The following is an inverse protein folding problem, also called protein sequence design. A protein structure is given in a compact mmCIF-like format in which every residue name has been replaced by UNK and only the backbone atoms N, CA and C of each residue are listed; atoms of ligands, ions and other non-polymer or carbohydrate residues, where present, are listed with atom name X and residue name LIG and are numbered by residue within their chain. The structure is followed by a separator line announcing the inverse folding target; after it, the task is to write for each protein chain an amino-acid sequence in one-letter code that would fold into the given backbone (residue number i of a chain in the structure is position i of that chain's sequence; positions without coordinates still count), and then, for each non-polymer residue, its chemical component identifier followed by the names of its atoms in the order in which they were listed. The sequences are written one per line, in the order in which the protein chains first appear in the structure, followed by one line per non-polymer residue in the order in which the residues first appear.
data_IF_296258596409
#
_entry.id   IF_296258596409
#
_cell.length_a   1.000
_cell.length_b   1.000
_cell.length_c   1.000
_cell.angle_alpha   90.00
_cell.angle_beta   90.00
_cell.angle_gamma   90.00
#
_symmetry.space_group_name_H-M   'P 1'
#
loop_
_entity.id
_entity.type
_entity.pdbx_description
1 polymer ?
#
# COMPACT_ATOMS: atom_id res chain seq x y z
N UNK A 1 4.23 -3.60 -4.04
CA UNK A 1 5.63 -2.81 -4.60
C UNK A 1 6.66 -2.13 -3.60
N UNK A 2 6.27 -1.94 -2.41
CA UNK A 2 7.58 -2.11 -1.03
C UNK A 2 8.19 -3.08 -1.07
N UNK A 3 7.76 -4.36 -1.03
CA UNK A 3 8.16 -5.70 -0.50
C UNK A 3 9.27 -5.97 -1.86
N UNK A 4 9.34 -5.05 -2.81
CA UNK A 4 10.32 -6.04 -4.17
C UNK A 4 11.61 -4.92 -3.69
N UNK A 5 11.76 -3.79 -2.60
CA UNK A 5 12.94 -3.41 -2.61
C UNK A 5 13.07 -3.79 -1.12
N UNK A 6 14.59 -4.27 -1.65
CA UNK A 6 15.29 -4.66 0.19
C UNK A 6 15.39 -3.58 1.35
N UNK A 7 15.26 -2.33 1.02
CA UNK A 7 15.18 -1.67 2.18
C UNK A 7 14.19 -1.63 3.12
N UNK A 8 13.18 -2.45 2.15
CA UNK A 8 12.17 -3.03 3.42
C UNK A 8 12.16 -3.44 4.32
N UNK A 9 13.34 -4.37 4.56
CA UNK A 9 13.91 -5.44 5.90
C UNK A 9 14.27 -4.38 6.86
N UNK A 10 14.02 -3.17 6.72
CA UNK A 10 14.47 -2.30 8.07
C UNK A 10 13.50 -2.00 8.56
N UNK A 11 12.15 -2.41 8.28
CA UNK A 11 10.92 -2.32 9.11
C UNK A 11 10.55 -3.43 9.39
N UNK A 12 9.21 -3.68 10.13
CA UNK A 12 8.57 -4.68 10.67
C UNK A 12 7.28 -4.74 9.54
N UNK A 13 6.77 -6.05 8.91
CA UNK A 13 5.46 -6.01 8.65
C UNK A 13 4.18 -5.67 9.27
N UNK A 14 4.66 -5.21 10.15
CA UNK A 14 3.18 -4.39 11.14
C UNK A 14 3.47 -2.84 10.55
N UNK A 15 4.49 -2.47 10.75
CA UNK A 15 5.21 -1.08 10.84
C UNK A 15 5.25 -0.77 9.31
N UNK A 16 5.40 -1.56 8.48
CA UNK A 16 4.86 -1.35 6.78
C UNK A 16 3.52 -1.13 6.63
N UNK A 17 3.09 -2.23 6.89
CA UNK A 17 0.87 -2.27 6.76
C UNK A 17 0.89 -0.63 7.14
N UNK A 18 1.02 -0.40 8.49
CA UNK A 18 1.27 1.01 9.17
C UNK A 18 1.22 2.08 8.33
N UNK A 19 2.41 2.47 7.91
CA UNK A 19 2.80 3.16 7.07
C UNK A 19 2.13 3.74 6.00
N UNK A 20 1.82 2.58 5.04
CA UNK A 20 0.85 2.31 3.86
C UNK A 20 -0.45 3.10 4.19
N UNK A 21 -1.24 2.96 5.51
CA UNK A 21 -2.49 2.93 6.08
C UNK A 21 -2.41 4.57 6.26
N UNK A 22 -1.25 5.53 6.97
CA UNK A 22 -1.14 6.79 7.26
C UNK A 22 -0.96 7.68 5.63
N UNK A 23 0.00 6.59 4.88
CA UNK A 23 0.26 7.36 3.34
C UNK A 23 -1.17 7.52 2.59
N UNK A 24 -1.95 6.48 2.89
CA UNK A 24 -3.35 6.60 2.07
C UNK A 24 -4.40 6.88 2.87
N UNK A 25 -4.49 7.14 4.04
CA UNK A 25 -6.27 7.21 4.82
C UNK A 25 -6.24 8.52 5.43
N UNK A 26 -6.86 9.72 5.52
CA UNK A 26 -7.14 10.80 6.37
C UNK A 26 -8.41 9.94 6.82
N UNK A 27 -8.93 10.77 8.77
CA UNK A 27 -7.88 11.31 9.50
C UNK A 27 -6.82 10.86 9.82
N UNK A 28 -5.66 10.74 10.10
CA UNK A 28 -4.57 9.86 11.02
C UNK A 28 -5.13 9.94 12.20
N UNK A 29 -6.08 10.16 13.46
CA UNK A 29 -6.41 9.70 13.98
C UNK A 29 -7.23 8.20 13.88
N UNK A 30 -7.89 8.19 12.82
CA UNK A 30 -8.45 6.93 12.28
C UNK A 30 -7.61 5.47 12.14
N UNK A 31 -6.44 6.33 11.26
CA UNK A 31 -5.46 5.03 11.18
C UNK A 31 -4.52 4.84 12.52
N UNK A 32 -4.47 5.55 13.38
CA UNK A 32 -4.02 5.30 14.60
C UNK A 32 -4.64 4.27 15.53
N UNK A 33 -6.13 4.47 15.81
CA UNK A 33 -7.05 3.77 16.44
C UNK A 33 -7.15 2.19 15.60
N UNK A 34 -6.97 1.85 14.25
CA UNK A 34 -7.10 0.80 13.85
C UNK A 34 -5.05 0.00 13.94
N UNK A 35 -4.97 0.82 13.48
CA UNK A 35 -3.14 0.43 13.83
C UNK A 35 -2.19 0.54 14.86
N UNK A 36 -2.57 0.98 15.74
CA UNK A 36 -2.17 1.55 17.40
C UNK A 36 -0.66 1.67 17.45
N UNK A 37 -0.24 2.42 16.14
CA UNK A 37 0.55 3.62 16.20
C UNK A 37 0.58 4.85 15.83
N UNK A 38 1.07 5.32 16.73
CA UNK A 38 1.15 7.01 16.47
C UNK A 38 1.51 7.33 15.00
N UNK A 39 1.58 8.28 14.51
CA UNK A 39 1.93 8.82 13.25
C UNK A 39 3.54 9.63 13.27
N UNK A 40 3.96 10.36 14.26
CA UNK A 40 5.42 10.89 14.99
C UNK A 40 6.07 8.95 15.19
N UNK A 41 5.60 7.80 15.40
CA UNK A 41 6.71 6.56 15.54
C UNK A 41 6.58 6.40 14.53
N UNK A 42 6.04 6.60 13.58
CA UNK A 42 5.86 5.99 12.22
C UNK A 42 6.80 6.93 11.07
N UNK A 43 6.94 8.20 11.70
CA UNK A 43 7.39 9.02 10.37
C UNK A 43 8.56 8.93 9.54
N UNK A 44 9.77 7.99 9.79
CA UNK A 44 10.33 7.61 9.10
C UNK A 44 9.65 6.59 7.66
N UNK A 45 8.97 5.54 8.27
CA UNK A 45 9.26 4.54 7.33
C UNK A 45 7.57 5.29 6.65
N UNK A 46 7.32 6.08 7.05
CA UNK A 46 5.37 7.11 6.16
C UNK A 46 6.73 7.95 5.69
N UNK A 47 7.65 8.51 5.59
CA UNK A 47 8.15 9.33 4.26
C UNK A 47 8.52 8.68 3.40
N UNK A 48 9.40 7.46 3.83
CA UNK A 48 9.79 6.08 2.72
C UNK A 48 8.83 5.50 1.54
N UNK A 49 7.48 5.28 2.53
CA UNK A 49 6.56 4.68 1.59
C UNK A 49 5.57 5.61 0.82
N UNK A 50 6.09 7.12 1.11
CA UNK A 50 4.59 8.33 0.90
C UNK A 50 4.87 7.71 -1.17
N UNK A 51 6.28 8.00 -1.49
CA UNK A 51 6.80 7.89 -3.03
C UNK A 51 6.32 6.71 -3.76
N UNK A 52 5.73 5.52 -3.15
CA UNK A 52 5.13 4.70 -3.83
C UNK A 52 3.79 4.47 -3.73
N UNK A 53 3.64 4.98 -2.78
CA UNK A 53 1.95 5.31 -3.17
C UNK A 53 1.39 6.33 -3.43
N UNK A 54 2.23 7.50 -3.81
CA UNK A 54 1.62 8.69 -5.22
C UNK A 54 2.13 7.83 -6.11
N UNK A 55 2.56 7.45 -6.29
CA UNK A 55 2.85 6.38 -7.74
C UNK A 55 1.75 5.41 -8.01
N UNK A 56 1.27 4.77 -6.93
CA UNK A 56 0.32 3.87 -6.86
C UNK A 56 -1.16 4.70 -7.32
N UNK A 57 -1.44 5.83 -6.76
CA UNK A 57 -2.47 6.62 -6.59
C UNK A 57 -2.53 7.06 -8.35
N UNK A 58 -1.24 7.74 -8.76
CA UNK A 58 -1.45 7.87 -10.34
C UNK A 58 -1.85 7.08 -11.37
N UNK A 59 -1.23 5.81 -10.70
CA UNK A 59 -1.29 4.46 -12.08
C UNK A 59 -2.88 4.29 -11.89
N UNK A 60 -3.57 4.16 -10.86
CA UNK A 60 -4.98 3.82 -10.22
C UNK A 60 -5.69 4.76 -11.60
N UNK A 61 -6.62 3.86 -12.00
CA UNK A 61 -7.46 4.45 -13.22
C UNK A 61 -8.65 4.45 -12.52
N UNK A 62 -9.36 5.36 -13.15
CA UNK A 62 -10.76 6.02 -12.40
C UNK A 62 -11.33 4.41 -12.64
N UNK A 63 -12.37 4.11 -11.25
CA UNK A 63 -13.10 2.89 -11.59
C UNK A 63 -12.12 1.87 -11.17
N UNK A 64 -10.66 1.63 -10.95
CA UNK A 64 -9.98 -0.03 -10.83
C UNK A 64 -10.77 -1.15 -10.12
N UNK A 65 -11.59 -1.92 -10.87
CA UNK A 65 -12.17 -2.61 -10.56
C UNK A 65 -11.99 -3.87 -9.97
N UNK A 66 -11.88 -4.29 -8.86
CA UNK A 66 -11.61 -5.58 -8.19
C UNK A 66 -11.31 -6.57 -9.13
N UNK A 67 -10.26 -6.91 -9.69
CA UNK A 67 -10.12 -7.86 -10.74
C UNK A 67 -11.85 -9.48 -10.34
N UNK A 68 -12.12 -9.80 -11.11
CA UNK A 68 -13.40 -11.04 -11.03
C UNK A 68 -12.83 -12.19 -11.06
N UNK A 69 -12.37 -12.76 -10.10
CA UNK A 69 -12.04 -14.38 -10.23
C UNK A 69 -13.14 -15.31 -10.28
N UNK A 70 -13.31 -16.08 -11.76
CA UNK A 70 -14.19 -17.04 -11.57
C UNK A 70 -14.34 -18.13 -10.43
N UNK A 71 -15.43 -18.35 -10.12
CA UNK A 71 -15.82 -19.56 -8.99
C UNK A 71 -14.76 -19.30 -7.28
N UNK A 72 -14.47 -17.51 -7.65
CA UNK A 72 -14.20 -16.93 -6.11
C UNK A 72 -15.75 -16.03 -6.02
N UNK A 73 -15.36 -15.94 -4.66
CA UNK A 73 -17.05 -15.15 -4.23
C UNK A 73 -16.55 -13.64 -3.72
N UNK A 74 -17.64 -13.31 -4.35
CA UNK A 74 -17.23 -11.33 -4.48
C UNK A 74 -16.63 -10.72 -3.23
N UNK A 75 -16.86 -10.96 -2.04
CA UNK A 75 -16.72 -10.68 -0.81
C UNK A 75 -15.06 -11.20 -0.75
N UNK A 76 -14.30 -12.20 -1.49
CA UNK A 76 -13.49 -12.87 -1.03
C UNK A 76 -12.58 -12.05 -1.91
N UNK A 77 -12.82 -11.63 -3.28
CA UNK A 77 -11.89 -10.86 -4.45
C UNK A 77 -10.92 -10.83 -4.15
N UNK A 78 -10.89 -9.61 -2.70
CA UNK A 78 -9.98 -8.72 -2.23
C UNK A 78 -8.59 -9.93 -1.76
N UNK A 79 -8.50 -10.68 -0.94
CA UNK A 79 -7.72 -11.44 -1.06
C UNK A 79 -7.09 -12.52 -1.54
N UNK A 80 -7.36 -12.35 -2.71
CA UNK A 80 -6.54 -12.99 -4.53
C UNK A 80 -5.49 -11.56 -4.64
N UNK A 81 -4.03 -12.44 -4.52
CA UNK A 81 -3.10 -11.64 -4.93
C UNK A 81 -3.65 -11.13 -6.47
N UNK A 82 -2.61 -10.33 -7.02
CA UNK A 82 -3.31 -9.69 -8.27
C UNK A 82 -1.32 -9.58 -8.59
N UNK A 83 -0.90 -9.42 -9.88
CA UNK A 83 -0.12 -8.75 -10.03
C UNK A 83 -0.37 -7.87 -11.05
N UNK A 84 0.22 -6.40 -10.83
CA UNK A 84 0.43 -5.56 -12.20
C UNK A 84 0.61 -5.83 -13.50
N UNK A 85 0.14 -5.69 -14.54
CA UNK A 85 0.86 -5.70 -15.71
C UNK A 85 2.32 -4.93 -16.45
N UNK A 86 2.17 -3.52 -15.80
CA UNK A 86 3.15 -2.32 -15.61
C UNK A 86 4.46 -3.47 -14.65
N UNK A 87 5.50 -2.70 -15.29
CA UNK A 87 6.90 -3.05 -15.01
C UNK A 87 6.95 -2.50 -13.86
N UNK A 88 7.69 -2.83 -12.55
CA UNK A 88 8.43 -2.17 -11.59
C UNK A 88 9.46 -1.34 -11.81
N UNK A 89 9.85 -0.98 -12.67
CA UNK A 89 11.52 -0.19 -12.81
C UNK A 89 10.86 1.11 -13.72
N UNK A 90 9.34 0.84 -14.37
CA UNK A 90 8.79 1.85 -14.91
C UNK A 90 8.06 2.98 -14.15
N UNK A 91 7.38 2.04 -12.99
CA UNK A 91 6.37 2.26 -12.26
C UNK A 91 7.04 3.60 -10.86
N UNK A 92 8.61 2.99 -10.43
CA UNK A 92 9.37 3.20 -9.52
C UNK A 92 10.03 4.75 -9.88
N UNK A 93 10.55 4.47 -10.73
CA UNK A 93 11.49 5.46 -11.69
C UNK A 93 11.26 6.49 -12.60
N UNK A 94 9.51 6.36 -13.28
CA UNK A 94 9.21 7.49 -14.11
C UNK A 94 8.45 8.53 -13.26
#
# INVERSE_FOLDING_TARGET
LLLLDVTSLMYSYRELAAAVLFACYEPHSLVQEVTGYSYSDLLKVVEWVEPVVKVCERLRTLGDPMVIVEGVRADDLHNIQTHPEQDFEEVVVG
#
